data_IF_702040615110
#
_entry.id   IF_702040615110
#
_cell.length_a   1.000
_cell.length_b   1.000
_cell.length_c   1.000
_cell.angle_alpha   90.00
_cell.angle_beta   90.00
_cell.angle_gamma   90.00
#
_symmetry.space_group_name_H-M   'P 1'
#
loop_
_entity.id
_entity.type
_entity.pdbx_description
1 polymer ?
#
# COMPACT_ATOMS: atom_id res chain seq x y z
N UNK A 1 3.94 -13.64 4.50
CA UNK A 1 4.76 -14.20 3.57
C UNK A 1 6.18 -13.33 3.24
N UNK A 2 7.17 -14.17 2.99
CA UNK A 2 8.69 -13.30 2.45
C UNK A 2 8.44 -13.67 1.06
N UNK A 3 7.65 -14.37 0.15
CA UNK A 3 7.07 -14.25 -1.29
C UNK A 3 6.20 -13.59 -2.06
N UNK A 4 5.55 -13.11 -0.66
CA UNK A 4 4.38 -11.85 -1.19
C UNK A 4 5.01 -10.84 -0.99
N UNK A 5 5.75 -10.65 -0.05
CA UNK A 5 6.27 -9.38 0.26
C UNK A 5 7.39 -8.53 -1.50
N UNK A 6 8.25 -10.12 -1.96
CA UNK A 6 8.90 -9.77 -3.02
C UNK A 6 7.97 -9.67 -4.44
N UNK A 7 6.95 -10.59 -4.30
CA UNK A 7 6.09 -10.14 -5.67
C UNK A 7 5.51 -8.43 -5.60
N UNK A 8 4.86 -8.08 -3.94
CA UNK A 8 4.12 -6.96 -4.10
C UNK A 8 5.07 -5.98 -4.13
N UNK A 9 6.50 -6.00 -3.63
CA UNK A 9 7.69 -4.77 -4.18
C UNK A 9 7.91 -5.07 -5.78
N UNK A 10 8.11 -6.04 -6.32
CA UNK A 10 8.06 -6.07 -7.86
C UNK A 10 6.82 -5.23 -8.59
N UNK A 11 5.45 -5.46 -8.01
CA UNK A 11 4.26 -4.61 -8.35
C UNK A 11 4.42 -3.87 -8.26
N UNK A 12 4.68 -3.10 -7.05
CA UNK A 12 5.37 -1.42 -6.82
C UNK A 12 5.63 -0.75 -8.03
N UNK A 13 6.86 -1.55 -8.82
CA UNK A 13 7.61 -1.15 -9.93
C UNK A 13 6.55 -0.74 -11.45
N UNK A 14 6.40 -1.90 -11.38
CA UNK A 14 5.06 -2.58 -12.52
C UNK A 14 3.74 -1.47 -12.14
N UNK A 15 3.21 -0.94 -10.97
CA UNK A 15 2.48 -0.31 -11.41
C UNK A 15 2.45 1.32 -11.31
N UNK A 16 3.93 1.71 -10.93
CA UNK A 16 4.77 2.81 -11.27
C UNK A 16 5.14 2.98 -12.44
N UNK A 17 5.44 2.13 -13.38
CA UNK A 17 5.58 1.88 -14.92
C UNK A 17 4.88 2.02 -16.00
N UNK A 18 3.64 1.57 -15.07
CA UNK A 18 2.38 1.43 -16.27
C UNK A 18 1.53 2.83 -15.63
N UNK A 19 1.76 3.89 -14.85
CA UNK A 19 1.06 5.20 -14.08
C UNK A 19 0.00 5.01 -14.07
N UNK A 20 -0.06 3.99 -13.38
CA UNK A 20 -1.67 3.24 -12.79
C UNK A 20 -2.12 4.29 -11.58
N UNK A 21 -3.33 4.32 -11.28
CA UNK A 21 -3.91 4.81 -10.48
C UNK A 21 -3.74 4.06 -8.79
N UNK A 22 -3.32 4.73 -7.30
CA UNK A 22 -3.16 3.78 -6.66
C UNK A 22 -4.15 3.22 -5.40
N UNK A 23 -5.56 3.63 -6.40
CA UNK A 23 -6.72 2.56 -6.26
C UNK A 23 -6.14 1.23 -6.61
N UNK A 24 -5.75 1.35 -8.18
CA UNK A 24 -5.29 0.20 -8.69
C UNK A 24 -4.70 -0.79 -7.89
N UNK A 25 -3.79 -0.40 -7.93
CA UNK A 25 -2.53 -1.18 -6.69
C UNK A 25 -3.12 -1.65 -5.33
N UNK A 26 -3.73 -0.81 -4.59
CA UNK A 26 -4.27 -1.04 -3.25
C UNK A 26 -5.51 -1.88 -3.80
N UNK A 27 -6.37 -2.47 -4.39
CA UNK A 27 -7.35 -3.08 -5.07
C UNK A 27 -6.55 -4.11 -5.55
N UNK A 28 -5.09 -4.52 -6.27
CA UNK A 28 -4.38 -5.41 -6.66
C UNK A 28 -3.83 -6.56 -5.48
N UNK A 29 -3.64 -5.56 -4.45
CA UNK A 29 -2.70 -5.93 -3.24
C UNK A 29 -4.04 -6.86 -2.60
N UNK A 30 -5.05 -6.12 -2.35
CA UNK A 30 -6.19 -7.08 -1.84
C UNK A 30 -6.57 -8.00 -2.53
N UNK A 31 -6.64 -7.84 -3.79
CA UNK A 31 -7.55 -9.44 -4.88
C UNK A 31 -6.33 -10.57 -4.28
N UNK A 32 -4.72 -10.27 -4.37
CA UNK A 32 -3.94 -11.09 -4.38
C UNK A 32 -3.61 -12.08 -2.93
N UNK A 33 -4.37 -11.00 -1.86
CA UNK A 33 -4.28 -11.36 -0.26
C UNK A 33 -5.57 -12.35 -0.12
N UNK A 34 -6.83 -11.72 -0.73
CA UNK A 34 -7.42 -12.80 -0.59
C UNK A 34 -7.65 -13.95 -1.29
N UNK A 35 -7.00 -14.02 -2.77
CA UNK A 35 -7.30 -14.87 -3.11
C UNK A 35 -6.48 -16.51 -2.65
N UNK A 36 -4.91 -15.58 -2.28
CA UNK A 36 -3.81 -16.41 -1.51
C UNK A 36 -4.45 -16.89 -0.07
N UNK A 37 -5.69 -16.24 0.17
CA UNK A 37 -5.95 -16.67 1.66
C UNK A 37 -7.26 -17.88 1.26
N UNK A 38 -7.49 -17.98 0.70
CA UNK A 38 -8.70 -19.09 -0.16
C UNK A 38 -7.81 -20.27 -1.23
N UNK A 39 -6.79 -20.22 -1.34
CA UNK A 39 -6.19 -20.82 -2.89
C UNK A 39 -4.77 -20.87 -2.51
N UNK A 40 -4.30 -22.63 -2.56
CA UNK A 40 -3.10 -22.85 -2.60
C UNK A 40 -1.80 -22.40 -3.78
N UNK A 41 -1.20 -21.41 -4.25
CA UNK A 41 -0.66 -21.70 -5.24
C UNK A 41 1.04 -21.34 -5.22
N UNK A 42 1.14 -22.18 -6.03
CA UNK A 42 2.75 -22.69 -6.40
C UNK A 42 3.83 -21.48 -6.82
N UNK A 43 4.99 -21.08 -6.39
CA UNK A 43 5.78 -19.93 -6.22
C UNK A 43 6.47 -20.08 -8.09
N UNK A 44 5.89 -20.49 -8.77
CA UNK A 44 6.04 -20.26 -9.76
C UNK A 44 5.00 -19.63 -10.67
N UNK A 45 3.58 -20.07 -10.21
CA UNK A 45 2.55 -19.12 -10.43
C UNK A 45 2.28 -17.67 -9.76
N UNK A 46 3.04 -17.91 -8.69
CA UNK A 46 2.41 -16.58 -7.71
C UNK A 46 3.53 -14.97 -8.30
N UNK A 47 4.14 -15.11 -9.68
CA UNK A 47 3.99 -13.89 -10.63
C UNK A 47 2.67 -13.60 -11.51
N UNK A 48 1.89 -14.67 -12.07
CA UNK A 48 0.81 -14.74 -12.87
C UNK A 48 -0.04 -14.21 -11.94
N UNK A 49 -0.50 -14.31 -11.23
CA UNK A 49 -1.43 -14.02 -10.26
C UNK A 49 -1.24 -12.81 -10.27
N UNK A 50 -0.20 -12.53 -9.86
CA UNK A 50 -0.20 -10.44 -9.32
C UNK A 50 -0.19 -9.81 -10.68
N UNK A 51 0.45 -10.16 -11.95
CA UNK A 51 0.06 -9.58 -12.85
C UNK A 51 -1.76 -9.79 -13.13
N UNK A 52 -2.15 -11.32 -13.24
CA UNK A 52 -3.80 -11.17 -13.43
C UNK A 52 -4.46 -10.25 -12.24
N UNK A 53 -4.09 -10.22 -11.00
CA UNK A 53 -4.53 -8.79 -10.67
C UNK A 53 -4.46 -7.92 -10.33
N UNK A 54 -3.58 -7.53 -11.02
CA UNK A 54 -3.44 -5.69 -11.67
C UNK A 54 -3.96 -5.72 -12.90
N UNK A 55 -4.06 -6.59 -13.75
CA UNK A 55 -4.57 -6.65 -14.94
C UNK A 55 -6.64 -6.55 -14.48
N UNK A 56 -6.88 -7.67 -13.56
CA UNK A 56 -7.97 -6.66 -12.73
C UNK A 56 -8.15 -5.12 -12.03
N UNK A 57 -7.84 -5.05 -11.54
CA UNK A 57 -7.85 -4.11 -10.58
C UNK A 57 -7.53 -2.77 -11.63
N UNK A 58 -6.60 -3.02 -12.87
CA UNK A 58 -7.14 -1.80 -13.57
C UNK A 58 -7.67 -1.90 -15.01
N UNK A 59 -8.74 -3.16 -15.35
CA UNK A 59 -9.66 -2.94 -15.60
C UNK A 59 -10.94 -2.18 -15.16
N UNK A 60 -10.46 -2.08 -13.62
CA UNK A 60 -11.60 -1.96 -12.59
C UNK A 60 -11.94 -0.50 -12.31
N UNK A 61 -10.53 0.44 -11.93
CA UNK A 61 -10.22 1.23 -11.59
C UNK A 61 -9.69 2.41 -12.45
N UNK A 62 -9.51 2.14 -13.82
CA UNK A 62 -8.54 2.97 -14.89
C UNK A 62 -9.65 3.20 -15.59
N UNK A 63 -9.38 4.37 -16.31
CA UNK A 63 -10.00 4.62 -17.79
C UNK A 63 -10.07 4.01 -18.98
N UNK A 64 -8.47 4.19 -18.95
CA UNK A 64 -7.63 3.36 -20.30
C UNK A 64 -6.29 2.42 -18.93
N UNK A 65 -7.31 0.57 -19.31
CA UNK A 65 -6.50 -0.25 -18.84
C UNK A 65 -5.17 -0.34 -19.42
N UNK A 66 -4.13 -1.44 -18.89
CA UNK A 66 -3.18 -1.93 -20.30
C UNK A 66 -3.87 -3.01 -20.70
N UNK A 67 -3.67 -3.51 -21.71
CA UNK A 67 -4.15 -4.49 -22.35
C UNK A 67 -2.97 -5.80 -21.83
N UNK A 68 -3.64 -7.05 -22.13
CA UNK A 68 -3.30 -8.04 -21.41
C UNK A 68 -1.75 -8.50 -22.09
N UNK A 69 -1.59 -8.12 -23.57
CA UNK A 69 -0.17 -7.77 -24.40
C UNK A 69 1.02 -7.23 -23.65
N UNK A 70 0.35 -6.02 -22.94
CA UNK A 70 1.32 -5.27 -21.97
C UNK A 70 2.07 -6.34 -20.91
N UNK A 71 1.12 -6.66 -20.34
CA UNK A 71 1.61 -8.27 -19.36
C UNK A 71 1.91 -9.25 -19.76
N UNK A 72 1.71 -9.64 -20.83
CA UNK A 72 2.62 -10.81 -21.49
C UNK A 72 4.16 -10.11 -21.58
N UNK A 73 4.06 -9.05 -22.33
CA UNK A 73 5.51 -7.77 -22.80
C UNK A 73 6.42 -7.97 -21.24
N UNK A 74 5.49 -7.57 -20.04
CA UNK A 74 6.15 -7.16 -18.90
C UNK A 74 6.66 -8.31 -18.26
N UNK A 75 6.32 -9.63 -18.11
CA UNK A 75 6.73 -10.40 -17.90
C UNK A 75 7.92 -11.22 -18.60
N UNK A 76 8.76 -10.57 -19.59
CA UNK A 76 9.39 -11.16 -20.66
C UNK A 76 9.24 -12.38 -21.28
N UNK A 77 7.62 -12.61 -21.76
CA UNK A 77 6.97 -13.66 -22.02
C UNK A 77 7.41 -14.80 -21.54
N UNK A 78 7.00 -14.86 -20.02
CA UNK A 78 7.30 -16.13 -19.00
C UNK A 78 5.62 -16.83 -19.46
N UNK A 79 4.68 -16.03 -19.42
CA UNK A 79 3.16 -16.40 -19.14
C UNK A 79 2.66 -15.90 -20.85
N UNK A 80 1.49 -16.89 -21.64
CA UNK A 80 0.62 -16.25 -22.47
C UNK A 80 -0.23 -15.39 -22.03
N UNK A 81 -0.69 -14.78 -23.25
CA UNK A 81 -2.01 -14.18 -23.24
C UNK A 81 -3.32 -15.14 -22.66
N UNK A 82 -3.43 -16.69 -22.99
CA UNK A 82 -4.12 -17.43 -22.49
C UNK A 82 -4.07 -17.83 -21.05
N UNK A 83 -2.87 -17.82 -20.65
CA UNK A 83 -2.34 -17.90 -19.10
C UNK A 83 -3.09 -17.24 -18.21
N UNK A 84 -2.78 -15.55 -18.73
CA UNK A 84 -3.25 -14.73 -17.98
C UNK A 84 -4.90 -14.77 -18.15
N UNK A 85 -5.63 -14.75 -19.01
CA UNK A 85 -6.63 -14.97 -19.16
C UNK A 85 -7.61 -15.71 -18.07
N UNK A 86 -6.69 -16.94 -18.40
CA UNK A 86 -7.51 -18.40 -17.72
C UNK A 86 -7.00 -18.12 -16.00
N UNK A 87 -6.03 -17.10 -15.80
CA UNK A 87 -5.63 -16.58 -14.08
C UNK A 87 -7.14 -16.15 -13.50
N UNK A 88 -7.08 -14.76 -14.62
CA UNK A 88 -8.17 -13.87 -14.04
C UNK A 88 -9.24 -14.55 -13.99
N UNK A 89 -9.57 -15.27 -14.86
CA UNK A 89 -11.12 -16.19 -14.83
C UNK A 89 -11.06 -17.07 -13.44
N UNK A 90 -10.14 -17.31 -13.07
CA UNK A 90 -9.77 -18.10 -12.33
C UNK A 90 -9.71 -17.19 -10.85
N UNK A 91 -9.31 -16.23 -10.71
CA UNK A 91 -9.09 -15.60 -9.52
C UNK A 91 -11.02 -14.97 -9.27
N UNK A 92 -11.20 -14.31 -10.53
CA UNK A 92 -12.47 -13.68 -10.71
C UNK A 92 -13.46 -14.61 -9.71
N UNK A 93 -13.79 -16.06 -10.52
CA UNK A 93 -14.64 -17.35 -9.76
C UNK A 93 -14.41 -17.74 -8.33
N UNK A 94 -13.09 -17.34 -7.97
CA UNK A 94 -12.69 -17.82 -6.58
C UNK A 94 -13.55 -16.81 -5.47
N UNK A 95 -12.90 -15.48 -6.02
CA UNK A 95 -13.61 -14.29 -5.27
C UNK A 95 -14.95 -14.19 -5.28
N UNK A 96 -15.74 -14.61 -6.26
CA UNK A 96 -16.95 -14.43 -6.57
C UNK A 96 -17.47 -13.06 -7.33
N UNK A 97 -16.79 -12.53 -7.66
CA UNK A 97 -16.90 -11.51 -8.72
C UNK A 97 -16.68 -10.31 -8.02
N UNK A 98 -16.51 -10.39 -6.56
CA UNK A 98 -16.48 -9.55 -5.11
C UNK A 98 -15.54 -8.79 -5.47
N UNK A 99 -15.45 -7.54 -6.38
CA UNK A 99 -14.19 -6.85 -6.35
C UNK A 99 -13.99 -5.38 -5.53
N UNK A 100 -15.61 -4.72 -5.76
CA UNK A 100 -15.82 -3.47 -4.92
C UNK A 100 -16.00 -3.69 -3.20
N UNK A 101 -14.86 -3.54 -3.17
CA UNK A 101 -14.12 -3.77 -1.53
C UNK A 101 -14.02 -2.34 -0.65
N UNK A 102 -13.92 -2.01 0.55
CA UNK A 102 -12.98 -0.96 1.11
C UNK A 102 -11.50 -1.52 0.80
N UNK A 103 -10.59 -0.73 0.00
CA UNK A 103 -9.24 -0.63 0.41
C UNK A 103 -8.46 1.01 1.73
N UNK A 104 -7.54 0.49 2.23
CA UNK A 104 -6.91 1.46 3.14
C UNK A 104 -6.91 2.88 2.27
N UNK A 105 -6.81 2.73 0.75
CA UNK A 105 -7.00 4.12 -0.38
C UNK A 105 -8.10 5.07 0.04
N UNK A 106 -8.95 4.56 -0.20
CA UNK A 106 -10.35 4.91 -0.16
C UNK A 106 -10.36 5.91 1.62
N UNK A 107 -10.07 5.45 2.47
CA UNK A 107 -9.91 5.98 3.87
C UNK A 107 -9.17 6.84 4.23
N UNK A 108 -7.87 6.87 3.89
CA UNK A 108 -6.53 7.44 3.39
C UNK A 108 -6.96 9.02 2.72
N UNK A 109 -7.74 8.80 1.78
CA UNK A 109 -7.94 10.37 1.12
C UNK A 109 -8.56 10.97 1.88
N UNK A 110 -9.95 10.76 2.46
CA UNK A 110 -10.65 10.92 3.69
C UNK A 110 -10.09 11.69 4.91
N UNK A 111 -9.34 10.55 4.83
CA UNK A 111 -8.51 11.15 6.64
C UNK A 111 -7.55 12.24 6.36
N UNK A 112 -6.50 12.60 4.73
CA UNK A 112 -6.17 13.35 4.96
C UNK A 112 -6.91 14.85 4.37
N UNK A 113 -7.93 14.99 3.82
CA UNK A 113 -8.79 16.02 3.56
C UNK A 113 -9.18 16.63 5.16
N UNK A 114 -9.48 15.24 6.21
CA UNK A 114 -9.58 16.14 7.26
C UNK A 114 -8.56 16.48 7.89
N UNK A 115 -7.41 16.46 7.99
CA UNK A 115 -5.53 16.10 8.70
C UNK A 115 -5.36 17.83 7.94
N UNK A 116 -5.80 18.14 6.76
CA UNK A 116 -5.56 19.01 5.95
C UNK A 116 -6.23 20.44 6.62
N UNK A 117 -7.68 20.28 7.29
CA UNK A 117 -8.51 21.64 7.48
C UNK A 117 -7.72 22.40 9.07
N UNK A 118 -6.49 21.64 9.35
CA UNK A 118 -6.08 22.36 10.55
C UNK A 118 -4.34 22.82 10.29
N UNK A 119 -4.44 22.72 8.23
CA UNK A 119 -3.01 23.60 8.62
C UNK A 119 -3.25 24.40 7.21
N UNK A 120 -2.34 25.36 7.67
CA UNK A 120 -2.32 26.96 6.76
C UNK A 120 -2.36 26.55 4.80
N UNK A 121 -1.97 25.38 4.15
CA UNK A 121 -2.54 24.96 3.32
C UNK A 121 -2.33 23.60 2.89
N UNK A 122 -2.41 22.95 1.72
CA UNK A 122 -2.18 21.92 0.87
C UNK A 122 -0.79 21.53 1.39
N UNK A 123 -0.73 20.27 2.22
CA UNK A 123 0.76 19.50 2.62
C UNK A 123 1.01 18.48 1.75
N UNK A 124 1.24 18.54 0.62
CA UNK A 124 1.98 17.20 0.04
C UNK A 124 2.70 16.90 0.46
N UNK A 125 3.43 17.20 1.47
CA UNK A 125 4.02 16.34 2.44
C UNK A 125 3.61 15.47 3.13
N UNK A 126 2.75 15.92 3.86
CA UNK A 126 2.01 15.45 4.55
C UNK A 126 1.01 13.97 3.98
N UNK A 127 0.83 14.67 2.58
CA UNK A 127 -0.30 13.48 1.38
C UNK A 127 0.90 12.31 1.55
N UNK A 128 1.97 12.63 0.80
CA UNK A 128 3.28 11.71 0.30
C UNK A 128 3.49 11.04 1.31
N UNK A 129 3.93 11.70 2.71
CA UNK A 129 4.14 10.68 4.12
C UNK A 129 3.63 9.69 3.96
N UNK A 130 1.79 10.08 4.15
CA UNK A 130 1.01 9.40 4.43
C UNK A 130 1.20 8.01 3.63
N UNK A 131 0.68 8.46 2.25
CA UNK A 131 0.78 7.52 0.93
C UNK A 131 1.63 6.19 1.19
N UNK A 132 3.01 7.13 1.08
CA UNK A 132 4.50 5.82 1.48
C UNK A 132 4.08 5.21 2.89
N UNK A 133 3.59 5.58 4.12
CA UNK A 133 3.49 4.43 5.31
C UNK A 133 2.47 3.86 4.58
N UNK A 134 1.50 3.76 4.55
CA UNK A 134 0.43 3.08 3.70
C UNK A 134 0.75 2.62 2.66
N UNK A 135 1.51 2.72 2.02
CA UNK A 135 1.85 1.47 0.83
C UNK A 135 3.06 -0.04 1.59
N UNK A 136 3.89 0.99 2.44
CA UNK A 136 4.60 0.16 3.28
C UNK A 136 4.09 -0.79 4.06
N UNK A 137 3.32 -0.37 5.27
CA UNK A 137 2.59 -0.88 5.61
C UNK A 137 2.07 -2.44 5.18
N UNK A 138 0.97 -2.06 3.46
CA UNK A 138 0.48 -3.27 3.12
C UNK A 138 1.34 -4.17 2.57
N UNK A 139 2.79 -3.70 2.15
CA UNK A 139 4.05 -4.76 2.04
C UNK A 139 4.22 -5.96 3.25
N UNK A 140 3.83 -5.40 4.06
CA UNK A 140 4.26 -5.74 5.40
C UNK A 140 2.81 -6.75 6.09
N UNK A 141 3.15 -8.46 6.02
CA UNK A 141 2.20 -9.59 6.87
C UNK A 141 2.06 -9.19 7.94
N UNK A 142 2.28 -8.36 9.18
CA UNK A 142 1.94 -7.67 10.21
C UNK A 142 0.67 -7.07 10.35
N UNK A 143 0.97 -6.02 9.10
CA UNK A 143 -0.20 -5.36 8.95
C UNK A 143 -1.88 -5.94 8.62
N UNK A 144 -1.45 -6.72 8.14
CA UNK A 144 -2.93 -7.77 7.70
C UNK A 144 -4.01 -7.64 8.83
N UNK A 145 -3.64 -7.81 9.94
CA UNK A 145 -4.79 -8.26 11.36
C UNK A 145 -5.67 -6.54 11.07
N UNK A 146 -4.74 -5.25 10.87
CA UNK A 146 -5.89 -4.21 10.85
C UNK A 146 -6.95 -3.98 9.90
N UNK A 147 -8.01 -3.45 10.22
CA UNK A 147 -8.88 -2.88 9.28
C UNK A 147 -8.04 -1.93 8.01
N UNK A 148 -8.96 -1.63 7.08
CA UNK A 148 -8.32 -0.51 6.39
C UNK A 148 -8.49 0.86 6.91
N UNK A 149 -9.46 0.92 7.49
CA UNK A 149 -9.61 2.33 8.10
C UNK A 149 -8.53 2.33 9.23
N UNK A 150 -8.40 1.58 9.68
CA UNK A 150 -7.42 1.97 10.77
C UNK A 150 -5.91 2.10 10.39
N UNK A 151 -5.38 1.17 9.03
CA UNK A 151 -4.33 1.96 8.70
C UNK A 151 -3.99 2.65 7.69
N UNK A 152 -5.43 3.37 7.27
CA UNK A 152 -5.49 4.52 6.69
C UNK A 152 -4.72 5.95 8.13
N UNK A 153 -5.88 5.45 9.19
CA UNK A 153 -5.71 6.42 10.27
C UNK A 153 -4.30 6.73 10.99
N UNK A 154 -4.06 5.49 11.12
CA UNK A 154 -2.62 4.94 11.60
C UNK A 154 -1.21 5.78 10.74
N UNK A 155 -1.05 5.30 9.56
CA UNK A 155 -0.64 6.41 8.46
C UNK A 155 -0.55 7.62 8.87
N UNK A 156 -2.01 8.29 8.64
CA UNK A 156 -2.07 9.89 8.86
C UNK A 156 -0.74 10.10 10.06
N UNK A 157 -1.68 9.60 10.88
CA UNK A 157 -0.79 10.00 12.60
C UNK A 157 0.67 9.59 12.33
N UNK A 158 1.19 8.43 11.60
CA UNK A 158 2.69 8.25 12.12
C UNK A 158 3.34 9.48 11.06
N UNK A 159 2.56 9.84 10.12
CA UNK A 159 3.28 11.17 8.80
C UNK A 159 2.91 12.41 9.45
N UNK A 160 1.74 12.87 10.21
CA UNK A 160 1.74 13.92 11.21
C UNK A 160 3.11 13.76 12.44
N UNK A 161 3.41 13.17 12.96
CA UNK A 161 4.85 12.58 13.80
C UNK A 161 5.84 12.82 13.13
N UNK A 162 6.42 12.28 12.09
CA UNK A 162 7.10 12.43 10.91
C UNK A 162 7.70 13.54 10.56
N UNK A 163 6.65 14.57 10.08
CA UNK A 163 6.63 15.55 10.08
C UNK A 163 6.19 16.81 10.90
N UNK A 164 6.44 16.22 12.62
CA UNK A 164 6.41 17.19 13.47
C UNK A 164 5.17 18.61 13.32
N UNK A 165 4.10 17.37 13.16
CA UNK A 165 2.62 18.54 12.49
C UNK A 165 2.08 18.44 14.16
N UNK A 166 1.54 19.63 14.27
CA UNK A 166 1.22 20.17 15.76
C UNK A 166 -0.60 20.49 15.76
N UNK A 167 -1.52 20.38 15.80
CA UNK A 167 -1.36 18.93 17.28
C UNK A 167 -1.24 17.82 16.35
N UNK A 168 -0.47 16.78 16.84
CA UNK A 168 -0.23 15.56 15.78
C UNK A 168 -1.79 14.82 15.78
N UNK A 169 -2.58 14.60 16.76
CA UNK A 169 -4.05 13.89 16.45
C UNK A 169 -5.12 15.13 17.20
N UNK A 170 -5.88 15.73 16.26
CA UNK A 170 -6.73 16.32 16.81
C UNK A 170 -8.17 15.79 17.21
N UNK A 171 -9.37 16.45 17.76
CA UNK A 171 -10.69 16.54 17.86
C UNK A 171 -11.27 16.42 16.51
N UNK A 172 -10.78 16.88 15.21
CA UNK A 172 -11.59 16.44 13.92
C UNK A 172 -11.06 15.13 13.33
N UNK A 173 -9.79 15.17 13.40
CA UNK A 173 -9.57 13.81 13.23
C UNK A 173 -10.04 12.61 13.78
N UNK A 174 -10.07 12.69 15.35
CA UNK A 174 -10.64 11.88 16.09
C UNK A 174 -12.22 11.40 15.53
N UNK A 175 -12.91 12.66 15.57
CA UNK A 175 -14.63 12.75 15.16
C UNK A 175 -14.72 11.75 13.73
N UNK A 176 -13.38 12.54 12.41
CA UNK A 176 -13.53 11.88 11.37
C UNK A 176 -13.31 10.45 11.19
N UNK A 177 -12.67 9.90 11.98
CA UNK A 177 -11.83 8.67 11.59
C UNK A 177 -12.35 7.52 12.89
N UNK A 178 -13.03 8.02 13.95
CA UNK A 178 -13.39 7.48 15.43
C UNK A 178 -12.37 6.32 16.38
N UNK A 179 -11.38 7.12 15.66
CA UNK A 179 -9.86 6.38 16.55
C UNK A 179 -9.33 7.41 17.50
N UNK A 180 -9.09 6.93 18.55
CA UNK A 180 -8.41 8.05 19.64
C UNK A 180 -6.75 7.26 19.40
N UNK A 181 -5.88 8.48 19.36
CA UNK A 181 -4.66 8.40 19.61
C UNK A 181 -3.82 6.99 20.40
N UNK A 182 -4.41 6.80 21.12
CA UNK A 182 -4.27 5.31 22.30
C UNK A 182 -4.20 4.44 20.99
N UNK A 183 -5.05 4.18 20.51
CA UNK A 183 -6.12 2.77 19.39
C UNK A 183 -5.18 2.99 18.32
N UNK A 184 -4.24 4.17 18.01
CA UNK A 184 -3.38 4.06 16.63
C UNK A 184 -2.58 3.42 16.42
N UNK A 185 -1.42 3.91 18.32
CA UNK A 185 -0.43 3.75 18.58
C UNK A 185 0.32 2.37 18.08
N UNK A 186 -0.44 1.46 18.20
CA UNK A 186 -0.13 -0.32 17.60
C UNK A 186 0.29 0.00 16.52
N UNK A 187 -1.06 0.61 15.69
CA UNK A 187 -0.69 0.38 13.73
C UNK A 187 0.64 1.29 13.27
N UNK A 188 0.64 2.68 14.38
CA UNK A 188 1.69 3.58 13.60
C UNK A 188 2.89 3.36 14.03
N UNK A 189 3.24 2.47 15.22
CA UNK A 189 4.89 1.69 15.72
C UNK A 189 5.09 1.29 14.93
N UNK A 190 4.40 -0.06 14.24
CA UNK A 190 4.55 -1.02 13.00
C UNK A 190 4.85 -0.38 11.56
N UNK A 191 4.09 1.02 11.32
CA UNK A 191 4.61 1.59 9.83
C UNK A 191 6.05 2.20 10.21
N UNK A 192 6.10 3.24 11.23
CA UNK A 192 7.46 3.66 11.62
C UNK A 192 8.52 2.73 11.86
N UNK A 193 8.63 1.55 11.88
CA UNK A 193 9.41 0.22 11.97
C UNK A 193 9.93 0.13 10.87
N UNK A 194 8.79 -0.22 9.84
CA UNK A 194 8.94 -0.32 8.44
C UNK A 194 10.01 0.91 7.77
N UNK A 195 9.42 2.14 8.01
CA UNK A 195 10.03 3.36 7.43
C UNK A 195 12.02 3.27 7.94
N UNK A 196 11.72 2.89 8.91
CA UNK A 196 13.42 2.78 9.35
C UNK A 196 13.56 1.55 8.74
N UNK A 197 14.05 0.76 8.39
CA UNK A 197 14.27 -0.35 7.99
C UNK A 197 14.16 -0.36 6.51
N UNK A 198 13.29 0.27 5.78
CA UNK A 198 12.95 0.95 4.70
C UNK A 198 14.23 0.67 3.21
N UNK A 199 15.12 1.98 3.75
CA UNK A 199 16.37 2.27 2.99
C UNK A 199 17.74 1.50 3.26
N UNK A 200 18.09 0.76 4.20
CA UNK A 200 18.40 -0.28 4.54
C UNK A 200 18.06 -1.82 3.63
N UNK A 201 16.62 -1.81 3.75
CA UNK A 201 16.33 -3.39 3.31
C UNK A 201 16.48 -3.58 2.07
N UNK A 202 16.36 -5.06 1.39
CA UNK A 202 16.40 -5.63 -0.09
C UNK A 202 15.28 -5.01 -1.15
N UNK A 203 14.14 -5.14 -0.47
CA UNK A 203 12.53 -4.93 -0.90
C UNK A 203 12.76 -3.44 -1.13
N UNK A 204 12.62 -2.50 -1.92
CA UNK A 204 13.09 -0.90 -2.62
C UNK A 204 12.43 -0.57 -3.30
N UNK A 205 10.75 -1.34 -3.87
CA UNK A 205 10.12 -0.52 -4.47
C UNK A 205 9.30 1.02 -4.14
N UNK A 206 8.90 0.49 -2.86
CA UNK A 206 7.91 1.80 -2.41
C UNK A 206 8.88 2.60 -1.93
N UNK A 207 10.11 2.39 -1.23
CA UNK A 207 11.01 3.15 -1.02
C UNK A 207 11.35 4.05 -1.88
N UNK A 208 11.76 3.71 -2.98
CA UNK A 208 12.21 4.09 -4.51
C UNK A 208 11.05 4.94 -4.82
N UNK A 209 10.02 4.92 -5.14
CA UNK A 209 8.66 5.60 -5.52
C UNK A 209 8.75 6.68 -4.50
N UNK A 210 8.80 6.91 -3.33
CA UNK A 210 8.66 7.96 -2.63
C UNK A 210 10.15 8.54 -2.11
N UNK A 211 11.19 8.22 -2.26
CA UNK A 211 12.16 8.94 -2.56
C UNK A 211 12.52 9.74 -3.83
N UNK A 212 11.49 9.80 -4.47
CA UNK A 212 11.78 10.54 -5.51
C UNK A 212 11.44 12.42 -5.29
N UNK A 213 12.14 12.93 -6.07
CA UNK A 213 12.28 14.61 -6.02
C UNK A 213 10.17 15.19 -6.11
N UNK A 214 9.75 14.62 -6.75
CA UNK A 214 8.69 15.14 -7.32
C UNK A 214 7.30 14.54 -6.18
N UNK A 215 7.71 13.52 -5.44
CA UNK A 215 7.22 12.87 -4.16
C UNK A 215 7.53 13.65 -2.84
N UNK A 216 8.55 14.91 -2.70
CA UNK A 216 8.85 15.01 -1.84
C UNK A 216 9.87 14.62 -0.74
N UNK A 217 10.50 13.56 -1.84
CA UNK A 217 11.56 12.40 -1.17
C UNK A 217 11.21 12.00 0.16
N UNK A 218 10.16 12.22 0.55
CA UNK A 218 9.43 11.40 1.95
C UNK A 218 10.08 10.21 2.49
N UNK A 219 11.04 9.49 1.35
CA UNK A 219 11.07 8.11 2.03
C UNK A 219 12.26 8.50 3.01
N UNK A 220 13.25 9.10 2.32
CA UNK A 220 14.79 9.69 2.94
C UNK A 220 14.65 10.78 3.89
N UNK A 221 13.13 11.30 4.73
CA UNK A 221 12.75 11.73 5.41
C UNK A 221 12.99 10.82 6.91
N UNK A 222 13.65 11.34 8.40
CA UNK A 222 14.25 10.53 9.34
C UNK A 222 12.82 9.98 9.56
N UNK A 223 12.62 8.78 10.27
CA UNK A 223 11.52 8.27 10.82
C UNK A 223 10.77 9.18 12.28
N UNK A 224 9.80 9.17 12.75
CA UNK A 224 8.93 9.37 13.69
C UNK A 224 9.96 8.93 15.12
N UNK A 225 10.73 10.03 15.21
CA UNK A 225 11.23 9.46 16.75
C UNK A 225 10.58 8.76 18.16
N UNK A 226 9.65 9.52 17.77
CA UNK A 226 8.47 9.33 18.87
C UNK A 226 7.62 7.86 19.38
N UNK A 227 7.94 7.00 18.05
CA UNK A 227 7.18 6.20 17.77
C UNK A 227 7.77 4.94 17.70
N UNK A 228 9.46 4.94 17.43
CA UNK A 228 10.32 4.10 17.35
C UNK A 228 10.56 4.09 18.91
N UNK A 229 10.34 2.54 18.83
CA UNK A 229 10.35 1.24 20.26
C UNK A 229 12.40 1.53 20.29
N UNK A 230 11.99 1.98 21.94
CA UNK A 230 13.39 1.21 21.92
C UNK A 230 13.74 -0.12 22.38
N UNK A 231 13.06 -1.18 21.00
CA UNK A 231 13.14 -2.17 21.81
C UNK A 231 12.52 -3.58 20.26
N UNK A 232 13.90 -3.33 19.33
CA UNK A 232 13.86 -5.29 19.26
C UNK A 232 15.00 -5.29 17.82
N UNK A 233 16.40 -5.20 17.88
CA UNK A 233 17.35 -5.75 18.06
C UNK A 233 17.28 -7.11 18.45
N UNK A 234 17.14 -8.01 18.36
CA UNK A 234 17.27 -9.25 19.39
C UNK A 234 17.18 -10.55 18.57
N UNK A 235 18.46 -11.55 18.37
CA UNK A 235 18.59 -12.33 17.43
C UNK A 235 17.88 -12.61 16.30
#
# INVERSE_FOLDING_TARGET
SKMRAILIDWLVDVHTKFELSPEALYLTINIIDRFLAISLVSRRELQLVGISAMLMASKYEEIWPPEVNDFVCLSDRAYTHEQILIMEKTILGKLEWTLTVPTPFVFLVRFLKAASVSLPSSDLALENMAHFLSELGMMHYATLMYSPSMMAAAAVYAARCTLNKSPVWDETLTMHTGYSEEELMGCARLLVSFHSASGSGKLKGVYKKYADPQKGAVAVLPPAKNLVSSAAVGS
#
